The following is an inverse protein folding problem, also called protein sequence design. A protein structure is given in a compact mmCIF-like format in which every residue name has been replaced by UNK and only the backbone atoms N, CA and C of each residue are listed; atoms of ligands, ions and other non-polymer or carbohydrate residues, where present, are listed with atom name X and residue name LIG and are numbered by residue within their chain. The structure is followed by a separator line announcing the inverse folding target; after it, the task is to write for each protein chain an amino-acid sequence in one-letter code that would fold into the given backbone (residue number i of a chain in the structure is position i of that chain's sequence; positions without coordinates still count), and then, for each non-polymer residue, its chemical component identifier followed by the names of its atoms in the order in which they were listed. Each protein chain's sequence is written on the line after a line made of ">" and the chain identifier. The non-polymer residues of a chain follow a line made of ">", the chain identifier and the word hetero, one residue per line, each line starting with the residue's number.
data_IF_886404385953
#
_entry.id   IF_886404385953
#
_cell.length_a   1.000
_cell.length_b   1.000
_cell.length_c   1.000
_cell.angle_alpha   90.00
_cell.angle_beta   90.00
_cell.angle_gamma   90.00
#
_symmetry.space_group_name_H-M   'P 1'
#
loop_
_entity.id
_entity.type
_entity.pdbx_description
1 polymer ?
#
# COMPACT_ATOMS: atom_id res chain seq x y z
N UNK A 1 -6.81 -21.17 3.22
CA UNK A 1 -5.78 -20.44 3.78
C UNK A 1 -6.01 -19.17 3.96
N UNK A 2 -5.50 -18.28 4.35
CA UNK A 2 -5.04 -16.52 3.42
C UNK A 2 -3.78 -16.94 3.31
N UNK A 3 -2.97 -16.32 1.83
CA UNK A 3 -2.02 -16.07 1.47
C UNK A 3 -1.94 -14.21 1.27
N UNK A 4 -0.73 -13.82 2.17
CA UNK A 4 -1.20 -12.40 1.98
C UNK A 4 0.53 -11.94 2.56
N UNK A 5 1.09 -10.92 1.86
CA UNK A 5 2.50 -10.95 2.09
C UNK A 5 2.60 -9.39 1.03
N UNK A 6 4.23 -8.64 1.40
CA UNK A 6 4.74 -7.06 1.29
C UNK A 6 5.65 -7.23 0.99
N UNK A 7 5.92 -6.34 0.14
CA UNK A 7 7.55 -5.97 -0.20
C UNK A 7 7.80 -4.76 -0.22
N UNK A 8 8.92 -4.04 0.45
CA UNK A 8 9.43 -2.81 1.05
C UNK A 8 9.73 -2.47 -0.47
N UNK A 9 11.07 -3.55 -1.56
CA UNK A 9 11.57 -2.55 -2.65
C UNK A 9 12.74 -1.49 -2.34
N UNK A 10 13.01 -1.17 -0.88
CA UNK A 10 13.87 -0.12 -0.55
C UNK A 10 13.03 0.77 0.20
N UNK A 11 12.12 0.97 0.30
CA UNK A 11 11.01 1.64 1.20
C UNK A 11 10.87 0.68 2.04
N UNK A 12 11.93 0.78 3.21
CA UNK A 12 11.66 0.15 4.57
C UNK A 12 10.51 0.57 5.47
N UNK A 13 9.58 -0.29 5.65
CA UNK A 13 8.28 -0.35 6.32
C UNK A 13 6.98 -0.17 5.53
N UNK A 14 7.52 0.39 4.05
CA UNK A 14 6.20 0.23 3.18
C UNK A 14 5.18 -0.13 3.04
N UNK A 15 5.51 -1.55 2.43
CA UNK A 15 5.41 -2.97 2.16
C UNK A 15 4.11 -3.40 3.56
N UNK A 16 4.78 -3.47 4.75
CA UNK A 16 4.00 -3.98 5.90
C UNK A 16 2.77 -2.96 5.85
N UNK A 17 3.55 -1.33 5.77
CA UNK A 17 2.05 -0.86 6.36
C UNK A 17 0.90 -0.65 5.53
N UNK A 18 1.26 -1.00 4.38
CA UNK A 18 0.03 -0.56 3.01
C UNK A 18 -0.68 -2.11 3.80
N UNK A 19 0.02 -3.66 3.15
CA UNK A 19 -0.75 -4.28 4.38
C UNK A 19 -1.80 -4.66 5.01
N UNK A 20 -1.32 -3.78 6.49
CA UNK A 20 -1.96 -3.90 6.95
C UNK A 20 -3.29 -2.70 6.81
N UNK A 21 -2.77 -1.64 6.49
CA UNK A 21 -4.06 -0.35 5.85
C UNK A 21 -4.91 -1.16 4.71
N UNK A 22 -4.94 -2.46 4.14
CA UNK A 22 -5.54 -3.11 3.16
C UNK A 22 -6.91 -3.96 4.05
N UNK A 23 -5.81 -4.77 4.83
CA UNK A 23 -6.57 -5.86 6.08
C UNK A 23 -7.62 -4.77 6.41
N UNK A 24 -7.46 -3.55 7.02
CA UNK A 24 -8.38 -2.89 7.71
C UNK A 24 -9.54 -2.25 7.04
N UNK A 25 -9.34 -2.44 5.58
CA UNK A 25 -10.45 -1.07 4.74
C UNK A 25 -10.79 -2.82 4.05
N UNK A 26 -10.64 -4.06 4.26
CA UNK A 26 -11.08 -5.53 4.08
C UNK A 26 -10.83 -5.18 2.51
N UNK A 27 -9.93 -5.22 1.93
CA UNK A 27 -9.51 -4.94 0.32
C UNK A 27 -8.80 -6.75 0.47
N UNK A 28 -9.45 -7.43 -0.38
CA UNK A 28 -8.91 -8.76 -0.67
C UNK A 28 -8.95 -9.39 -2.08
N UNK A 29 -8.02 -9.98 -1.71
CA UNK A 29 -7.75 -11.07 -3.80
C UNK A 29 -7.73 -10.19 -4.29
N UNK A 30 -6.96 -9.11 -4.11
CA UNK A 30 -5.44 -8.29 -4.71
C UNK A 30 -4.18 -7.94 -4.53
N UNK A 31 -3.72 -7.76 -5.59
CA UNK A 31 -2.47 -6.75 -5.92
C UNK A 31 -2.04 -5.76 -5.71
N UNK A 32 -1.82 -4.84 -4.79
CA UNK A 32 -1.12 -3.51 -4.60
C UNK A 32 0.01 -3.13 -5.18
N UNK A 33 0.24 -2.56 -6.31
CA UNK A 33 1.89 -2.13 -6.46
C UNK A 33 1.83 -0.55 -6.59
N UNK A 34 2.66 0.14 -5.58
CA UNK A 34 2.90 1.38 -5.37
C UNK A 34 4.22 1.84 -5.74
N UNK A 35 4.37 2.80 -7.45
CA UNK A 35 5.56 3.47 -7.17
C UNK A 35 5.95 4.64 -6.92
N UNK A 36 6.57 4.85 -6.39
CA UNK A 36 7.45 5.92 -5.74
C UNK A 36 8.24 6.82 -6.74
N UNK A 37 8.19 7.76 -6.93
CA UNK A 37 9.34 8.78 -7.48
C UNK A 37 9.88 9.75 -6.74
N UNK A 38 11.65 9.51 -6.60
CA UNK A 38 12.28 10.87 -5.75
C UNK A 38 12.30 11.73 -6.39
N UNK A 39 11.52 13.21 -5.72
CA UNK A 39 11.53 14.49 -5.86
C UNK A 39 13.01 14.54 -4.77
N UNK A 40 12.24 14.80 -3.25
CA UNK A 40 12.80 14.81 -2.60
C UNK A 40 12.70 14.03 -0.72
N UNK A 41 13.42 14.34 0.20
CA UNK A 41 13.63 13.60 1.31
C UNK A 41 12.53 14.14 2.01
N UNK A 42 11.15 13.36 2.11
CA UNK A 42 10.19 13.68 2.66
C UNK A 42 9.78 13.50 4.11
N UNK A 43 10.80 12.20 4.75
CA UNK A 43 10.80 11.60 6.04
C UNK A 43 9.70 10.84 5.87
N UNK A 44 8.81 10.82 7.35
CA UNK A 44 7.69 9.62 7.47
C UNK A 44 6.39 10.11 6.68
N UNK A 45 6.44 11.39 5.77
CA UNK A 45 5.35 11.30 4.97
C UNK A 45 5.48 10.31 3.87
N UNK A 46 6.09 9.97 3.70
CA UNK A 46 6.25 9.36 2.62
C UNK A 46 5.25 7.68 2.77
N UNK A 47 5.90 7.27 3.91
CA UNK A 47 4.28 6.17 4.22
C UNK A 47 3.03 6.88 4.17
N UNK A 48 2.52 7.69 4.18
CA UNK A 48 0.93 8.35 4.18
C UNK A 48 0.79 8.53 2.39
N UNK A 49 1.53 9.14 1.71
CA UNK A 49 1.20 8.84 0.21
C UNK A 49 1.59 7.57 -0.08
N UNK A 50 2.04 6.63 0.38
CA UNK A 50 2.34 5.09 -0.78
C UNK A 50 0.65 4.20 -0.14
N UNK A 51 0.18 4.95 1.46
CA UNK A 51 -0.77 4.20 1.86
C UNK A 51 -2.23 4.81 1.11
N UNK A 52 -1.70 6.07 1.03
CA UNK A 52 -3.31 6.89 0.11
C UNK A 52 -3.44 6.31 -0.72
N UNK A 53 -2.32 6.31 -2.03
CA UNK A 53 -2.37 5.50 -3.16
C UNK A 53 -2.73 4.34 -3.20
N UNK A 54 -2.38 3.52 -2.69
CA UNK A 54 -2.70 2.29 -2.65
C UNK A 54 -4.42 1.94 -2.10
N UNK A 55 -4.60 2.34 -1.11
CA UNK A 55 -6.02 2.27 -0.67
C UNK A 55 -7.17 3.40 -2.09
N UNK A 56 -6.49 4.27 -2.49
CA UNK A 56 -7.76 4.57 -3.49
C UNK A 56 -7.40 4.15 -4.52
N UNK A 57 -6.40 3.27 -5.33
CA UNK A 57 -6.56 2.03 -6.19
C UNK A 57 -7.41 0.90 -5.66
N UNK A 58 -7.39 0.56 -4.76
CA UNK A 58 -7.82 -0.68 -3.49
C UNK A 58 -9.39 -0.54 -3.92
N UNK A 59 -9.74 0.69 -3.31
CA UNK A 59 -11.33 1.21 -3.56
C UNK A 59 -12.09 0.70 -4.91
N UNK A 60 -11.45 0.64 -6.00
CA UNK A 60 -12.11 0.47 -7.22
C UNK A 60 -12.04 -1.09 -7.93
N UNK A 61 -11.16 -1.90 -7.24
CA UNK A 61 -11.48 -3.22 -6.98
C UNK A 61 -12.99 -4.03 -6.89
N UNK A 62 -13.34 -3.49 -6.36
CA UNK A 62 -14.87 -4.10 -5.68
C UNK A 62 -15.40 -3.23 -5.72
N UNK A 63 -16.64 -2.52 -6.72
CA UNK A 63 -17.63 -1.76 -6.88
C UNK A 63 -18.89 -2.79 -6.51
N UNK A 64 -19.82 -2.94 -5.58
CA UNK A 64 -20.71 -3.21 -5.07
C UNK A 64 -21.72 -3.11 -6.24
#
# INVERSE_FOLDING_TARGET
>A
MVHEGSEDDGEHGAGRTLLSAMNDNGIQNALIVVSRWFGNKIGMRRFTHIVDAGLSAGKNINPS
#
